data_IF_147264387690
#
_entry.id   IF_147264387690
#
_cell.length_a   1.000
_cell.length_b   1.000
_cell.length_c   1.000
_cell.angle_alpha   90.00
_cell.angle_beta   90.00
_cell.angle_gamma   90.00
#
_symmetry.space_group_name_H-M   'P 1'
#
loop_
_entity.id
_entity.type
_entity.pdbx_description
1 polymer ?
#
# COMPACT_ATOMS: atom_id res chain seq x y z
N UNK A 1 -49.14 -7.53 -3.40
CA UNK A 1 -48.31 -8.33 -2.74
C UNK A 1 -46.64 -7.41 -3.27
N UNK A 2 -47.34 -6.34 -3.93
CA UNK A 2 -46.08 -5.03 -4.56
C UNK A 2 -45.75 -4.02 -3.54
N UNK A 3 -46.38 -3.30 -2.73
CA UNK A 3 -46.37 -2.36 -2.26
C UNK A 3 -45.46 -2.65 -1.22
N UNK A 4 -45.27 -3.58 -0.27
CA UNK A 4 -45.06 -3.94 0.71
C UNK A 4 -42.99 -4.40 0.49
N UNK A 5 -42.85 -4.67 -0.23
CA UNK A 5 -41.45 -5.15 -1.75
C UNK A 5 -40.95 -3.52 -2.03
N UNK A 6 -41.76 -3.01 -2.07
CA UNK A 6 -41.10 -1.56 -2.65
C UNK A 6 -40.61 -0.75 -1.36
N UNK A 7 -41.60 -1.36 -0.17
CA UNK A 7 -40.68 -0.50 1.33
C UNK A 7 -39.58 -0.95 1.16
N UNK A 8 -39.42 -2.40 1.23
CA UNK A 8 -38.27 -2.94 1.77
C UNK A 8 -37.49 -2.91 1.04
N UNK A 9 -37.41 -2.51 -0.35
CA UNK A 9 -35.95 -1.57 -0.89
C UNK A 9 -35.82 -0.39 -0.34
N UNK A 10 -36.67 0.45 -0.51
CA UNK A 10 -36.56 1.84 0.47
C UNK A 10 -36.11 1.92 1.69
N UNK A 11 -36.23 1.06 2.53
CA UNK A 11 -35.17 1.10 3.83
C UNK A 11 -34.04 0.51 3.50
N UNK A 12 -33.78 -0.66 2.61
CA UNK A 12 -32.48 -1.28 2.57
C UNK A 12 -31.37 -0.14 1.83
N UNK A 13 -32.29 0.80 0.54
CA UNK A 13 -31.49 1.75 0.20
C UNK A 13 -31.19 2.94 1.15
N UNK A 14 -32.08 3.13 1.98
CA UNK A 14 -31.98 4.27 2.61
C UNK A 14 -30.63 4.01 3.94
N UNK A 15 -30.91 2.62 4.28
CA UNK A 15 -29.63 2.00 5.14
C UNK A 15 -28.10 1.90 4.84
N UNK A 16 -28.54 1.77 2.99
CA UNK A 16 -26.80 1.47 2.32
C UNK A 16 -26.42 3.41 2.59
N UNK A 17 -27.45 4.40 2.34
CA UNK A 17 -27.27 5.70 2.08
C UNK A 17 -26.24 6.12 3.48
N UNK A 18 -26.87 5.54 4.13
CA UNK A 18 -26.57 6.13 5.66
C UNK A 18 -25.08 5.20 6.48
N UNK A 19 -24.95 4.68 5.55
CA UNK A 19 -23.67 3.60 5.84
C UNK A 19 -22.71 4.65 5.29
N UNK A 20 -22.59 5.24 4.48
CA UNK A 20 -21.44 5.99 3.61
C UNK A 20 -21.11 6.77 4.38
N UNK A 21 -20.06 6.82 5.00
CA UNK A 21 -19.73 7.44 5.77
C UNK A 21 -19.09 8.86 5.13
N UNK A 22 -19.33 10.35 4.91
CA UNK A 22 -18.89 11.26 4.51
C UNK A 22 -17.49 11.20 4.42
N UNK A 23 -17.02 10.91 2.85
CA UNK A 23 -14.97 11.13 3.05
C UNK A 23 -15.06 12.20 2.37
N UNK A 24 -15.08 13.63 3.94
CA UNK A 24 -14.00 14.28 3.30
C UNK A 24 -12.78 14.49 2.67
N UNK A 25 -12.73 14.23 1.31
CA UNK A 25 -11.67 13.96 0.56
C UNK A 25 -11.17 14.99 0.52
N UNK A 26 -10.15 15.35 1.63
CA UNK A 26 -9.50 16.40 2.35
C UNK A 26 -7.70 15.44 1.56
N UNK A 27 -7.38 16.41 0.41
CA UNK A 27 -5.78 15.93 -0.06
C UNK A 27 -4.93 16.07 1.28
N UNK A 28 -4.52 16.70 2.03
CA UNK A 28 -4.06 16.82 3.08
C UNK A 28 -3.35 15.89 3.58
N UNK A 29 -4.06 14.71 4.12
CA UNK A 29 -3.10 13.95 4.45
C UNK A 29 -2.83 12.93 3.34
N UNK A 30 -3.41 12.74 1.91
CA UNK A 30 -2.78 11.80 1.24
C UNK A 30 -1.04 12.69 0.91
N UNK A 31 -1.35 14.13 1.03
CA UNK A 31 0.16 15.11 0.33
C UNK A 31 1.43 14.94 1.66
N UNK A 32 0.50 14.68 2.86
CA UNK A 32 1.43 14.26 4.25
C UNK A 32 2.01 13.03 3.66
N UNK A 33 1.20 11.80 3.48
CA UNK A 33 2.37 10.51 3.14
C UNK A 33 2.65 10.28 2.06
N UNK A 34 2.49 11.42 0.58
CA UNK A 34 3.25 11.52 -0.73
C UNK A 34 4.38 11.77 -0.36
N UNK A 35 5.13 12.62 0.78
CA UNK A 35 6.65 13.07 1.31
C UNK A 35 6.82 12.18 1.63
N UNK A 36 6.68 11.11 2.31
CA UNK A 36 7.10 9.62 3.34
C UNK A 36 7.41 8.85 1.86
N UNK A 37 6.55 8.92 1.03
CA UNK A 37 6.77 7.92 0.06
C UNK A 37 7.88 8.23 -0.93
N UNK A 38 8.61 9.56 -1.52
CA UNK A 38 9.50 10.54 -2.26
C UNK A 38 10.54 9.77 -1.32
N UNK A 39 10.55 9.25 -0.18
CA UNK A 39 11.83 8.85 0.79
C UNK A 39 12.42 7.67 0.08
N UNK A 40 11.31 6.63 -0.39
CA UNK A 40 11.85 5.59 -0.30
C UNK A 40 12.35 5.46 -1.94
N UNK A 41 13.57 6.03 -2.30
CA UNK A 41 14.14 5.99 -3.53
C UNK A 41 14.59 4.94 -3.76
N UNK A 42 14.56 4.20 -5.08
CA UNK A 42 15.06 3.25 -5.71
C UNK A 42 16.37 3.22 -5.91
N UNK A 43 17.68 2.22 -5.71
CA UNK A 43 18.78 2.44 -6.34
C UNK A 43 18.71 2.27 -7.78
N UNK A 44 19.13 2.78 -8.46
CA UNK A 44 19.02 3.28 -9.99
C UNK A 44 20.06 2.09 -10.43
N UNK A 45 20.99 1.86 -9.75
CA UNK A 45 22.23 0.86 -10.11
C UNK A 45 21.83 -0.78 -10.31
N UNK A 46 20.59 -0.89 -9.32
CA UNK A 46 20.38 -2.30 -9.06
C UNK A 46 19.78 -2.53 -11.01
N UNK A 47 19.88 -3.73 -10.66
CA UNK A 47 19.06 -4.47 -12.41
C UNK A 47 17.41 -4.25 -12.78
N UNK A 48 17.21 -3.38 -13.74
CA UNK A 48 15.80 -3.15 -14.73
C UNK A 48 15.07 -3.70 -14.46
N UNK A 49 14.74 -5.49 -14.07
CA UNK A 49 13.91 -6.56 -14.18
C UNK A 49 13.44 -6.59 -12.88
N UNK A 50 14.87 -6.16 -11.60
CA UNK A 50 13.93 -6.17 -10.27
C UNK A 50 13.37 -4.85 -10.10
N UNK A 51 14.31 -3.80 -10.40
CA UNK A 51 13.53 -2.32 -10.36
C UNK A 51 12.02 -2.12 -10.49
N UNK A 52 11.35 -2.72 -11.85
CA UNK A 52 10.24 -2.73 -12.17
C UNK A 52 9.52 -3.43 -11.09
N UNK A 53 10.06 -4.37 -10.91
CA UNK A 53 9.15 -5.08 -9.66
C UNK A 53 8.99 -4.69 -8.06
N UNK A 54 9.80 -3.98 -8.09
CA UNK A 54 10.12 -3.41 -6.58
C UNK A 54 9.17 -2.59 -6.83
N UNK A 55 9.39 -1.03 -7.92
CA UNK A 55 8.42 0.25 -8.17
C UNK A 55 6.81 -0.33 -8.29
N UNK A 56 6.21 -1.93 -8.78
CA UNK A 56 5.00 -2.26 -9.41
C UNK A 56 4.53 -2.29 -7.57
N UNK A 57 5.39 -2.89 -6.38
CA UNK A 57 5.63 -3.70 -5.21
C UNK A 57 5.04 -2.72 -4.83
N UNK A 58 5.55 -1.41 -4.58
CA UNK A 58 5.82 0.15 -3.83
C UNK A 58 4.19 0.34 -4.30
N UNK A 59 3.84 0.27 -5.50
CA UNK A 59 2.68 1.30 -6.09
C UNK A 59 1.83 0.48 -5.54
N UNK A 60 1.69 -1.23 -6.04
CA UNK A 60 0.08 -1.26 -5.84
C UNK A 60 -0.07 -2.08 -4.80
N UNK A 61 1.05 -2.11 -3.83
CA UNK A 61 0.55 -3.06 -2.29
C UNK A 61 1.15 -1.93 -0.74
N UNK A 62 1.94 -1.18 -1.43
CA UNK A 62 1.60 -0.38 0.03
C UNK A 62 1.13 1.00 -0.12
N UNK A 63 1.50 2.32 -1.34
CA UNK A 63 1.06 3.41 -1.85
C UNK A 63 -0.17 3.45 -1.91
N UNK A 64 -0.71 2.55 -3.18
CA UNK A 64 -2.34 2.50 -3.72
C UNK A 64 -3.20 2.78 -2.11
N UNK A 65 -2.85 1.72 -1.59
CA UNK A 65 -3.99 1.34 -0.13
C UNK A 65 -4.05 2.21 0.87
N UNK A 66 -2.66 2.81 0.69
CA UNK A 66 -2.51 3.38 1.77
C UNK A 66 -2.93 5.06 1.56
N UNK A 67 -2.81 5.57 0.10
CA UNK A 67 -3.50 6.64 -0.75
C UNK A 67 -5.18 7.17 -0.35
N UNK A 68 -5.22 5.53 -1.01
CA UNK A 68 -6.63 5.48 -0.73
C UNK A 68 -7.48 5.94 0.59
N UNK A 69 -7.05 5.37 1.76
CA UNK A 69 -7.74 5.39 2.81
C UNK A 69 -7.44 6.59 3.53
N UNK A 70 -5.99 7.40 2.86
CA UNK A 70 -5.60 8.32 3.65
C UNK A 70 -6.71 9.49 2.88
N UNK A 71 -6.85 9.77 1.79
CA UNK A 71 -8.28 10.27 1.26
C UNK A 71 -9.63 10.57 1.58
N UNK A 72 -9.47 9.54 2.71
CA UNK A 72 -10.94 9.22 3.61
C UNK A 72 -10.96 9.67 5.10
N UNK A 73 -9.90 9.91 5.34
CA UNK A 73 -9.42 10.70 7.09
C UNK A 73 -10.61 11.81 7.50
N UNK A 74 -10.52 11.86 8.53
CA UNK A 74 -11.56 12.86 9.18
C UNK A 74 -10.41 14.33 9.27
N UNK A 75 -10.96 15.11 8.71
CA UNK A 75 -9.72 16.37 8.75
C UNK A 75 -8.98 16.45 10.25
N UNK A 76 -9.78 16.32 11.48
CA UNK A 76 -9.35 16.21 12.71
C UNK A 76 -7.73 14.84 12.97
N UNK A 77 -8.19 14.22 12.32
CA UNK A 77 -7.06 12.63 12.20
C UNK A 77 -5.53 13.45 12.11
N UNK A 78 -4.39 12.99 13.23
CA UNK A 78 -2.87 12.58 12.83
C UNK A 78 -2.31 12.13 12.84
N UNK A 79 -1.38 11.74 11.99
CA UNK A 79 -0.60 10.83 11.19
C UNK A 79 0.70 11.25 12.17
N UNK A 80 0.84 9.73 12.86
CA UNK A 80 1.87 9.57 13.56
C UNK A 80 3.44 9.80 12.80
N UNK A 81 4.20 10.89 12.68
CA UNK A 81 5.32 10.95 12.30
C UNK A 81 6.38 9.85 12.43
N UNK A 82 6.88 9.50 13.35
CA UNK A 82 7.91 8.15 13.93
C UNK A 82 6.73 7.14 13.60
N UNK A 83 5.48 7.08 13.59
CA UNK A 83 4.94 5.53 12.95
C UNK A 83 5.13 5.42 10.98
N UNK A 84 4.94 6.33 10.54
CA UNK A 84 5.13 6.73 9.00
C UNK A 84 7.10 6.67 8.89
N UNK A 85 7.58 7.01 9.52
CA UNK A 85 8.74 6.63 9.43
C UNK A 85 9.28 5.18 9.62
N UNK A 86 9.14 4.43 10.57
CA UNK A 86 9.18 3.09 10.80
C UNK A 86 8.31 2.06 9.55
N UNK A 87 7.30 3.27 9.00
CA UNK A 87 7.58 2.58 7.54
C UNK A 87 8.20 2.44 6.62
N UNK A 88 8.55 3.89 6.36
CA UNK A 88 9.88 3.45 5.25
C UNK A 88 10.75 2.97 5.30
N UNK A 89 11.41 2.93 6.65
CA UNK A 89 12.53 1.92 7.46
C UNK A 89 12.11 0.37 7.09
N UNK A 90 10.83 0.05 7.30
CA UNK A 90 10.51 -1.72 6.87
C UNK A 90 10.49 -1.55 5.56
N UNK A 91 9.66 -1.00 4.59
CA UNK A 91 9.81 -1.00 3.37
C UNK A 91 11.11 -1.41 2.56
N UNK A 92 12.34 -0.28 3.34
CA UNK A 92 13.51 -0.27 2.74
C UNK A 92 14.06 -1.67 3.33
N UNK A 93 13.63 -2.62 3.85
CA UNK A 93 14.23 -3.77 4.69
C UNK A 93 13.55 -4.49 3.68
N UNK A 94 12.53 -4.47 3.41
CA UNK A 94 11.87 -5.40 2.70
C UNK A 94 12.29 -5.66 1.40
N UNK A 95 12.73 -4.37 0.68
CA UNK A 95 13.44 -4.42 -0.53
C UNK A 95 14.94 -4.69 -0.46
N UNK A 96 15.91 -4.67 0.60
CA UNK A 96 16.91 -5.39 1.06
C UNK A 96 16.96 -6.95 0.83
N UNK A 97 15.84 -7.51 1.51
CA UNK A 97 15.42 -8.98 1.67
C UNK A 97 15.26 -9.52 0.27
N UNK A 98 14.47 -8.83 -0.19
CA UNK A 98 14.00 -9.18 -1.81
C UNK A 98 15.00 -8.80 -2.83
N UNK A 99 15.91 -8.07 -2.61
CA UNK A 99 17.02 -8.11 -3.16
C UNK A 99 18.24 -8.97 -3.32
N UNK A 100 18.53 -9.50 -2.11
CA UNK A 100 19.10 -11.03 -1.82
C UNK A 100 18.58 -11.86 -2.06
N UNK A 101 17.79 -12.19 -2.08
CA UNK A 101 16.83 -13.10 -2.49
C UNK A 101 17.19 -13.34 -4.16
N UNK A 102 16.73 -12.43 -4.67
CA UNK A 102 17.00 -11.87 -6.17
C UNK A 102 18.82 -12.26 -6.59
N UNK A 103 19.90 -11.65 -5.62
CA UNK A 103 21.18 -12.07 -6.45
C UNK A 103 21.18 -13.15 -5.84
N UNK A 104 20.61 -14.14 -5.27
CA UNK A 104 21.29 -15.82 -4.63
C UNK A 104 20.69 -16.38 -5.92
N UNK A 105 19.37 -15.81 -5.99
CA UNK A 105 18.50 -17.05 -7.33
C UNK A 105 19.14 -16.70 -8.61
N UNK A 106 19.78 -15.63 -9.21
CA UNK A 106 20.36 -15.16 -10.18
C UNK A 106 21.65 -15.71 -10.30
N UNK A 107 22.04 -16.23 -8.78
CA UNK A 107 23.85 -16.48 -9.10
C UNK A 107 24.25 -17.35 -10.72
N UNK A 108 23.50 -18.78 -10.51
CA UNK A 108 23.93 -19.69 -11.54
C UNK A 108 23.04 -19.57 -12.90
N UNK A 109 22.80 -18.18 -12.97
CA UNK A 109 21.73 -18.00 -14.61
C UNK A 109 22.86 -16.39 -15.03
N UNK A 110 23.18 -16.99 -15.99
CA UNK A 110 23.71 -15.62 -17.15
C UNK A 110 23.10 -14.37 -17.41
N UNK A 111 22.14 -14.45 -17.59
CA UNK A 111 21.37 -13.47 -17.35
C UNK A 111 20.29 -13.32 -16.05
N UNK A 112 20.48 -12.11 -15.35
CA UNK A 112 19.41 -11.49 -14.44
C UNK A 112 17.82 -11.18 -14.98
N UNK A 113 17.48 -12.60 -15.46
CA UNK A 113 16.13 -12.94 -15.58
C UNK A 113 14.91 -12.47 -14.98
N UNK A 114 13.65 -12.45 -15.10
CA UNK A 114 12.15 -12.20 -14.60
C UNK A 114 12.09 -13.50 -13.37
N UNK A 115 12.90 -15.11 -14.25
CA UNK A 115 12.47 -15.93 -13.19
C UNK A 115 13.07 -16.23 -11.91
N UNK A 116 14.32 -15.14 -11.69
CA UNK A 116 14.93 -14.90 -10.35
C UNK A 116 14.17 -14.56 -9.37
N UNK A 117 13.16 -13.68 -9.95
CA UNK A 117 12.31 -12.91 -9.06
C UNK A 117 10.96 -13.66 -8.51
N UNK A 118 10.51 -15.18 -8.79
CA UNK A 118 9.58 -16.03 -9.21
C UNK A 118 9.49 -16.11 -7.04
N UNK A 119 10.89 -16.83 -6.92
CA UNK A 119 10.86 -17.09 -5.28
C UNK A 119 11.04 -16.28 -4.33
N UNK A 120 11.11 -14.89 -4.61
CA UNK A 120 11.29 -13.58 -4.20
C UNK A 120 9.93 -12.60 -3.79
N UNK A 121 9.10 -12.64 -5.16
CA UNK A 121 8.12 -11.32 -5.54
C UNK A 121 6.88 -11.74 -4.84
N UNK A 122 6.48 -12.63 -4.52
CA UNK A 122 5.64 -13.26 -3.71
C UNK A 122 5.70 -12.73 -1.98
N UNK A 123 6.67 -13.02 -1.48
CA UNK A 123 6.96 -12.79 -0.34
C UNK A 123 7.05 -11.42 0.17
N UNK A 124 7.92 -10.74 -1.34
CA UNK A 124 8.02 -9.31 -1.22
C UNK A 124 6.96 -8.41 -0.96
N UNK A 125 5.80 -8.44 -2.15
CA UNK A 125 4.55 -8.29 -2.05
C UNK A 125 3.47 -8.57 -1.05
N UNK A 126 3.35 -10.09 -0.12
CA UNK A 126 3.08 -10.31 1.22
C UNK A 126 3.28 -9.11 1.93
N UNK A 127 4.67 -9.14 2.11
CA UNK A 127 5.15 -8.48 3.19
C UNK A 127 4.96 -6.75 3.35
N UNK A 128 4.77 -5.95 1.83
CA UNK A 128 4.41 -4.72 1.21
C UNK A 128 2.95 -4.62 1.87
N UNK A 129 1.71 -6.07 1.71
CA UNK A 129 0.63 -6.21 2.12
C UNK A 129 0.48 -5.52 3.48
N UNK A 130 1.11 -6.19 4.39
CA UNK A 130 1.27 -6.26 5.42
C UNK A 130 1.53 -5.15 6.35
N UNK A 131 2.40 -4.42 5.36
CA UNK A 131 3.11 -3.18 6.15
C UNK A 131 2.19 -1.72 5.79
N UNK A 132 1.18 -2.03 5.15
CA UNK A 132 0.11 -0.82 4.80
C UNK A 132 -0.76 -1.45 5.98
N UNK A 133 -1.15 -2.56 6.01
CA UNK A 133 -2.08 -2.95 7.35
C UNK A 133 -1.63 -2.35 8.68
N UNK A 134 -0.56 -2.40 8.91
CA UNK A 134 0.24 -2.06 9.91
C UNK A 134 0.81 -0.42 10.28
N UNK A 135 0.61 0.01 8.76
CA UNK A 135 1.03 1.27 8.74
C UNK A 135 -0.73 1.98 9.00
N UNK A 136 -1.72 1.32 8.77
CA UNK A 136 -3.15 2.28 9.17
C UNK A 136 -3.28 2.30 10.86
N UNK A 137 -2.60 1.43 11.73
CA UNK A 137 -2.32 2.12 13.03
C UNK A 137 -1.96 3.52 13.26
N UNK A 138 -0.82 4.18 12.16
CA UNK A 138 -0.05 5.44 12.79
C UNK A 138 -1.71 6.46 12.46
N UNK A 139 -2.95 6.44 12.24
CA UNK A 139 -3.57 7.62 12.32
C UNK A 139 -4.80 7.09 13.19
N UNK A 140 -4.46 6.37 14.15
CA UNK A 140 -5.56 5.81 15.27
C UNK A 140 -4.88 7.16 16.79
N UNK A 141 -4.64 8.34 16.75
CA UNK A 141 -3.86 9.02 17.91
C UNK A 141 -4.96 9.93 18.32
#
# INVERSE_FOLDING_TARGET
MTIKLCWVFAALGLIWLLQISPCDASPRHAKQLISYFKRMKLDQTKNRVYQHDVKNGLRVHLRGPLLQKALCLPKGTKLSSDCLNRMVDKARQHENKFYAKFTYACKTNAEYSAKCLDSGRPVYYRALKQLAKETERCWKL
#
